data_IF_529750233392
#
_entry.id   IF_529750233392
#
_cell.length_a   1.000
_cell.length_b   1.000
_cell.length_c   1.000
_cell.angle_alpha   90.00
_cell.angle_beta   90.00
_cell.angle_gamma   90.00
#
_symmetry.space_group_name_H-M   'P 1'
#
loop_
_entity.id
_entity.type
_entity.pdbx_description
1 polymer ?
#
# COMPACT_ATOMS: atom_id res chain seq x y z
N UNK A 1 -14.29 7.16 -15.75
CA UNK A 1 -13.29 7.85 -15.53
C UNK A 1 -11.76 6.53 -15.52
N UNK A 2 -10.93 7.12 -15.82
CA UNK A 2 -9.70 6.86 -15.90
C UNK A 2 -8.38 7.41 -14.96
N UNK A 3 -7.89 7.14 -14.31
CA UNK A 3 -6.65 7.78 -13.34
C UNK A 3 -5.26 7.04 -13.49
N UNK A 4 -4.07 7.66 -14.16
CA UNK A 4 -3.10 7.10 -14.61
C UNK A 4 -2.46 8.42 -13.95
N UNK A 5 -0.91 7.69 -13.45
CA UNK A 5 -0.65 8.48 -12.00
C UNK A 5 1.00 8.16 -12.44
N UNK A 6 1.87 9.28 -12.89
CA UNK A 6 3.08 8.73 -12.93
C UNK A 6 4.31 9.63 -11.61
N UNK A 7 4.95 8.71 -10.69
CA UNK A 7 5.46 9.51 -9.70
C UNK A 7 6.58 9.75 -9.74
N UNK A 8 6.91 11.15 -9.05
CA UNK A 8 8.24 11.44 -9.09
C UNK A 8 8.07 12.39 -10.58
N UNK A 9 7.64 11.74 -11.90
CA UNK A 9 7.88 12.59 -12.98
C UNK A 9 6.99 13.60 -13.60
N UNK A 10 7.04 14.19 -14.24
CA UNK A 10 6.05 15.22 -15.50
C UNK A 10 4.93 14.17 -16.11
N UNK A 11 3.93 15.01 -16.70
CA UNK A 11 2.98 14.61 -17.43
C UNK A 11 3.56 13.72 -18.54
N UNK A 12 3.64 13.17 -18.69
CA UNK A 12 3.71 11.86 -20.13
C UNK A 12 3.02 11.24 -20.84
N UNK A 13 3.43 10.91 -22.05
CA UNK A 13 2.38 9.90 -23.09
C UNK A 13 3.79 8.47 -23.21
N UNK A 14 2.87 7.26 -22.53
CA UNK A 14 4.14 6.36 -22.73
C UNK A 14 3.13 5.41 -23.56
N UNK A 15 4.00 4.73 -24.45
CA UNK A 15 3.12 3.88 -25.11
C UNK A 15 1.46 4.10 -25.81
N UNK A 16 1.46 5.80 -25.92
CA UNK A 16 -0.10 5.86 -26.46
C UNK A 16 -0.89 6.16 -25.46
N UNK A 17 -0.72 6.20 -23.91
CA UNK A 17 -1.35 6.36 -22.93
C UNK A 17 -0.61 7.55 -22.07
N UNK A 18 -1.31 8.80 -22.07
CA UNK A 18 -1.24 9.97 -21.03
C UNK A 18 -1.12 9.75 -19.48
N UNK A 19 -0.31 9.99 -18.97
CA UNK A 19 0.00 10.11 -17.53
C UNK A 19 0.56 11.32 -16.63
N UNK A 20 -0.70 11.44 -15.62
CA UNK A 20 -0.46 12.43 -14.92
C UNK A 20 0.84 12.49 -13.94
N UNK A 21 1.70 13.35 -13.60
CA UNK A 21 2.92 13.39 -13.16
C UNK A 21 2.14 14.14 -12.16
N UNK A 22 3.57 13.17 -10.84
CA UNK A 22 3.25 13.72 -9.11
C UNK A 22 4.30 14.05 -8.85
N UNK A 23 5.02 15.09 -8.62
CA UNK A 23 6.25 16.22 -8.85
C UNK A 23 6.27 16.17 -6.91
N UNK A 24 4.84 16.43 -6.33
CA UNK A 24 5.05 16.63 -4.97
C UNK A 24 5.80 16.01 -4.17
N UNK A 25 7.24 16.20 -3.74
CA UNK A 25 8.12 15.75 -2.48
C UNK A 25 7.59 14.92 -1.35
N UNK A 26 6.16 15.27 -0.97
CA UNK A 26 5.75 14.44 0.13
C UNK A 26 6.75 15.09 1.53
N UNK A 27 6.89 14.25 2.40
CA UNK A 27 7.73 14.13 3.63
C UNK A 27 7.08 13.20 4.66
N UNK A 28 7.56 13.39 5.98
CA UNK A 28 7.56 12.02 6.41
C UNK A 28 6.41 11.59 7.54
N UNK A 29 5.36 12.76 7.14
CA UNK A 29 3.95 12.52 7.55
C UNK A 29 3.06 13.73 6.59
N UNK A 30 2.78 13.51 5.48
CA UNK A 30 2.30 14.46 4.45
C UNK A 30 0.75 13.81 3.92
N UNK A 31 -0.31 14.60 3.78
CA UNK A 31 -1.11 14.30 2.84
C UNK A 31 -1.01 15.52 1.92
N UNK A 32 -0.90 15.06 0.71
CA UNK A 32 -1.26 15.63 -0.75
C UNK A 32 -2.41 15.67 -1.59
N UNK A 33 -3.44 16.21 -1.57
CA UNK A 33 -4.69 16.58 -2.31
C UNK A 33 -4.25 17.05 -3.49
N UNK A 34 -3.85 15.70 -4.65
CA UNK A 34 -3.52 16.26 -6.56
C UNK A 34 -4.70 16.44 -6.78
N UNK A 35 -5.51 17.72 -6.90
CA UNK A 35 -6.58 18.20 -7.86
C UNK A 35 -7.73 17.54 -7.07
N UNK A 36 -8.79 17.26 -7.51
CA UNK A 36 -10.69 17.06 -7.38
C UNK A 36 -10.38 15.25 -7.31
N UNK A 37 -9.92 14.35 -8.44
CA UNK A 37 -9.36 13.09 -8.43
C UNK A 37 -8.61 12.30 -7.85
N UNK A 38 -7.44 12.48 -7.35
CA UNK A 38 -6.13 11.44 -6.46
C UNK A 38 -5.53 12.57 -5.53
N UNK A 39 -5.03 11.53 -4.67
CA UNK A 39 -3.96 12.33 -3.82
C UNK A 39 -3.12 11.33 -2.97
N UNK A 40 -2.43 11.68 -2.32
CA UNK A 40 -1.50 10.61 -1.24
C UNK A 40 -1.23 11.32 0.02
N UNK A 41 -0.94 9.88 0.84
CA UNK A 41 -0.52 10.01 2.08
C UNK A 41 0.74 9.10 2.16
N UNK A 42 1.78 10.13 3.00
CA UNK A 42 2.74 9.75 3.47
C UNK A 42 3.40 9.62 4.21
N UNK A 43 3.60 8.39 5.07
CA UNK A 43 4.02 8.11 6.68
C UNK A 43 5.73 7.79 6.72
N UNK A 44 6.22 7.92 7.79
CA UNK A 44 7.18 7.34 7.81
C UNK A 44 8.67 8.50 7.84
N UNK A 45 9.72 8.47 9.05
CA UNK A 45 11.06 9.09 8.82
C UNK A 45 11.73 8.16 8.32
N UNK A 46 12.68 8.21 6.99
CA UNK A 46 14.04 7.69 7.15
C UNK A 46 15.10 8.17 8.11
N UNK A 47 15.66 6.78 8.63
CA UNK A 47 16.78 7.25 10.00
C UNK A 47 18.38 7.25 9.08
N UNK A 48 18.88 8.12 9.53
CA UNK A 48 20.19 8.48 9.73
C UNK A 48 20.68 8.74 7.89
N UNK A 49 19.94 9.50 6.76
CA UNK A 49 20.05 9.91 5.44
C UNK A 49 21.01 10.76 5.30
N UNK A 50 21.97 10.53 4.88
CA UNK A 50 23.76 11.22 4.56
C UNK A 50 23.12 12.03 3.46
N UNK A 51 22.42 11.86 2.67
CA UNK A 51 21.97 12.72 1.74
C UNK A 51 20.82 13.77 1.40
N UNK A 52 19.57 13.99 2.50
CA UNK A 52 18.38 14.14 2.90
C UNK A 52 17.32 13.58 2.90
N UNK A 53 16.35 13.55 3.32
CA UNK A 53 14.86 12.95 3.16
C UNK A 53 14.46 13.04 1.26
N UNK A 54 14.53 11.85 0.71
CA UNK A 54 13.48 11.96 -0.30
C UNK A 54 12.99 10.80 -0.23
N UNK A 55 11.55 11.09 -0.88
CA UNK A 55 10.74 10.22 -1.07
C UNK A 55 10.10 10.35 -2.43
N UNK A 56 10.83 10.74 -3.82
CA UNK A 56 11.01 10.43 -5.22
C UNK A 56 12.36 9.81 -5.09
N UNK A 57 12.66 8.73 -5.60
CA UNK A 57 13.58 7.78 -6.25
C UNK A 57 13.90 8.42 -7.57
N UNK A 58 14.93 8.82 -7.85
CA UNK A 58 15.31 8.36 -9.68
C UNK A 58 16.25 7.19 -9.64
N UNK A 59 16.27 6.73 -11.06
CA UNK A 59 16.87 5.69 -11.57
C UNK A 59 18.17 6.05 -11.55
N UNK A 60 18.82 5.15 -10.47
CA UNK A 60 20.40 5.24 -11.14
C UNK A 60 20.91 4.23 -12.17
N UNK A 61 20.84 3.74 -12.95
CA UNK A 61 21.12 2.95 -14.42
C UNK A 61 19.98 3.13 -15.36
N UNK A 62 20.99 3.21 -16.23
CA UNK A 62 20.31 2.68 -18.31
C UNK A 62 18.99 1.59 -18.07
N UNK A 63 17.59 2.14 -18.27
CA UNK A 63 16.77 1.28 -17.89
C UNK A 63 16.72 1.17 -19.72
N UNK A 64 16.67 -0.36 -19.78
CA UNK A 64 17.08 -1.13 -21.44
C UNK A 64 15.45 -1.63 -21.73
N UNK A 65 14.53 -1.84 -21.11
CA UNK A 65 13.24 -1.80 -21.26
C UNK A 65 12.32 -0.95 -22.15
N UNK A 66 11.51 -1.53 -22.78
CA UNK A 66 10.64 -0.65 -23.77
C UNK A 66 9.65 -0.09 -22.74
N UNK A 67 8.90 1.23 -22.83
CA UNK A 67 8.27 2.38 -22.19
C UNK A 67 8.98 2.67 -20.74
N UNK A 68 10.60 2.59 -20.78
CA UNK A 68 11.20 2.81 -19.79
C UNK A 68 10.93 4.21 -18.90
N UNK A 69 10.52 5.19 -19.86
CA UNK A 69 10.51 6.79 -19.35
C UNK A 69 9.26 6.58 -18.10
N UNK A 70 8.16 5.64 -18.06
CA UNK A 70 7.42 5.66 -16.64
C UNK A 70 8.14 5.10 -15.69
N UNK A 71 9.63 4.68 -16.04
CA UNK A 71 10.13 4.01 -14.90
C UNK A 71 11.27 4.53 -14.19
N UNK A 72 11.72 5.64 -14.83
CA UNK A 72 12.78 7.09 -14.84
C UNK A 72 12.61 7.48 -13.03
N UNK A 73 11.79 7.28 -12.65
CA UNK A 73 10.70 7.52 -11.30
C UNK A 73 10.56 6.64 -10.88
N UNK A 74 10.01 6.90 -9.93
CA UNK A 74 9.17 6.50 -8.45
C UNK A 74 8.85 7.18 -6.95
N UNK A 75 7.80 6.94 -6.63
CA UNK A 75 7.65 7.17 -5.55
C UNK A 75 7.79 6.18 -4.32
N UNK A 76 8.79 6.58 -3.03
CA UNK A 76 9.37 5.80 -2.00
C UNK A 76 8.94 5.99 -0.30
N UNK A 77 8.63 5.56 0.31
CA UNK A 77 8.26 5.74 2.09
C UNK A 77 8.71 5.06 2.68
N UNK A 78 9.21 5.19 3.99
CA UNK A 78 10.04 4.48 5.25
C UNK A 78 8.35 3.60 5.81
N UNK A 79 7.41 4.03 5.89
CA UNK A 79 6.40 3.04 6.28
C UNK A 79 4.98 2.74 5.66
N UNK A 80 4.58 4.19 5.09
CA UNK A 80 3.47 4.05 4.48
C UNK A 80 3.04 4.64 3.49
N UNK A 81 2.78 4.41 2.41
CA UNK A 81 2.27 4.78 1.11
C UNK A 81 1.12 4.69 1.10
N UNK A 82 -0.26 5.71 1.00
CA UNK A 82 -1.76 5.31 0.26
C UNK A 82 -2.16 6.35 -0.68
N UNK A 83 -2.63 6.01 -1.60
CA UNK A 83 -3.61 6.75 -2.54
C UNK A 83 -4.50 6.44 -2.56
N UNK A 84 -5.14 7.81 -2.80
CA UNK A 84 -6.72 8.04 -2.82
C UNK A 84 -7.55 8.55 -4.33
N UNK A 85 -7.92 7.32 -5.20
CA UNK A 85 -8.57 7.89 -6.08
C UNK A 85 -9.90 8.02 -5.71
N UNK A 86 -9.94 9.55 -5.94
CA UNK A 86 -11.46 10.13 -5.69
C UNK A 86 -12.31 10.20 -6.79
N UNK A 87 -13.94 10.27 -6.41
CA UNK A 87 -14.67 10.84 -7.63
C UNK A 87 -15.33 10.09 -8.05
N UNK A 88 -14.32 8.19 -7.94
CA UNK A 88 -14.98 7.41 -9.04
C UNK A 88 -16.59 6.90 -9.16
N UNK A 89 -17.09 6.73 -9.90
CA UNK A 89 -18.26 6.12 -9.58
C UNK A 89 -18.05 4.74 -9.31
N UNK A 90 -19.37 4.40 -8.60
CA UNK A 90 -19.33 2.98 -8.27
C UNK A 90 -19.38 1.72 -9.08
N UNK A 91 -18.87 0.91 -8.91
CA UNK A 91 -18.99 -0.38 -9.51
C UNK A 91 -17.07 -1.04 -9.62
N UNK A 92 -16.94 -1.83 -10.85
CA UNK A 92 -15.86 -2.67 -11.01
C UNK A 92 -14.67 -1.70 -11.38
N UNK A 93 -13.52 -1.96 -10.89
CA UNK A 93 -12.43 -1.56 -11.35
C UNK A 93 -10.89 -2.16 -11.72
N UNK A 94 -10.07 -2.47 -13.09
CA UNK A 94 -9.14 -2.91 -13.53
C UNK A 94 -7.95 -2.20 -12.72
N UNK A 95 -7.19 -2.62 -11.68
CA UNK A 95 -6.05 -1.55 -11.41
C UNK A 95 -4.72 -2.04 -11.60
N UNK A 96 -4.14 -1.34 -11.96
CA UNK A 96 -2.19 -1.77 -12.43
C UNK A 96 -1.34 -0.81 -11.87
N UNK A 97 -0.36 -1.99 -10.85
CA UNK A 97 0.74 -1.47 -10.23
C UNK A 97 1.88 -1.75 -11.41
N UNK A 98 2.60 -0.37 -11.55
CA UNK A 98 3.82 -0.90 -12.06
C UNK A 98 5.10 -0.51 -11.16
N UNK A 99 5.74 -1.33 -11.36
CA UNK A 99 6.99 -1.21 -10.47
C UNK A 99 8.38 -1.57 -11.11
N UNK A 100 9.41 -0.67 -11.01
CA UNK A 100 10.60 -1.48 -11.12
C UNK A 100 11.81 -1.06 -10.25
N UNK A 101 12.67 -1.84 -9.71
CA UNK A 101 13.89 -1.86 -8.59
C UNK A 101 14.78 -0.87 -9.39
N UNK A 102 15.09 0.50 -9.56
CA UNK A 102 15.94 1.32 -9.90
C UNK A 102 16.79 2.16 -9.16
N UNK A 103 16.79 1.01 -7.85
CA UNK A 103 17.95 2.12 -6.76
C UNK A 103 18.94 0.90 -6.74
N UNK A 104 18.27 -0.69 -6.10
CA UNK A 104 19.29 -1.71 -6.25
C UNK A 104 19.67 -2.25 -7.19
N UNK A 105 21.27 -2.37 -7.32
CA UNK A 105 21.72 -2.83 -8.19
C UNK A 105 22.58 -4.21 -7.95
N UNK A 106 21.96 -4.90 -9.53
CA UNK A 106 22.39 -6.53 -10.13
C UNK A 106 23.89 -6.25 -10.26
N UNK A 107 24.93 -5.51 -9.80
CA UNK A 107 26.63 -5.71 -10.25
C UNK A 107 26.99 -5.82 -9.04
N UNK A 108 28.54 -7.03 -9.06
CA UNK A 108 29.18 -7.15 -8.03
C UNK A 108 29.56 -6.55 -7.10
N UNK A 109 28.46 -5.23 -6.63
CA UNK A 109 28.94 -4.57 -5.45
C UNK A 109 28.25 -4.75 -4.49
N UNK A 110 28.53 -4.01 -3.13
CA UNK A 110 27.93 -3.90 -1.59
C UNK A 110 26.23 -3.47 -2.11
N UNK A 111 25.84 -2.62 -3.07
CA UNK A 111 24.68 -2.05 -3.25
C UNK A 111 23.69 -3.33 -4.21
N UNK A 112 24.23 -4.50 -4.50
CA UNK A 112 23.70 -5.49 -4.83
C UNK A 112 22.62 -6.32 -3.72
N UNK A 113 23.40 -6.19 -2.54
CA UNK A 113 23.25 -6.96 -1.05
C UNK A 113 21.77 -5.96 -0.76
N UNK A 114 21.34 -5.07 -1.19
CA UNK A 114 20.19 -4.53 -1.06
C UNK A 114 18.43 -5.70 -1.60
N UNK A 115 17.73 -5.59 -0.19
CA UNK A 115 16.75 -6.53 -0.64
C UNK A 115 14.48 -5.12 0.10
N UNK A 116 14.70 -5.29 -1.13
CA UNK A 116 12.89 -4.53 -0.94
C UNK A 116 11.88 -5.34 -0.78
N UNK A 117 11.41 -5.32 0.64
CA UNK A 117 10.25 -6.17 0.66
C UNK A 117 9.28 -5.20 1.18
N UNK A 118 7.77 -5.19 0.91
CA UNK A 118 6.50 -4.81 1.02
C UNK A 118 5.28 -5.16 0.70
N UNK A 119 4.33 -4.64 1.45
CA UNK A 119 2.64 -5.29 1.53
C UNK A 119 1.83 -4.21 0.43
N UNK A 120 0.89 -5.11 -0.20
CA UNK A 120 0.13 -3.98 -0.97
C UNK A 120 -1.31 -4.35 -0.49
N UNK A 121 -1.92 -3.33 -0.36
CA UNK A 121 -3.49 -3.48 0.10
C UNK A 121 -3.76 -2.54 -0.98
N UNK A 122 -5.34 -2.81 -1.68
CA UNK A 122 -6.17 -2.61 -2.15
C UNK A 122 -7.51 -2.56 -1.63
N UNK A 123 -8.25 -1.41 -1.54
CA UNK A 123 -9.39 -1.38 -0.49
C UNK A 123 -9.47 -2.45 0.69
N UNK A 124 -8.41 -1.76 1.26
CA UNK A 124 -8.19 -2.74 2.57
C UNK A 124 -7.45 -3.93 2.69
N UNK A 125 -7.57 -4.59 1.65
CA UNK A 125 -7.42 -6.44 1.41
C UNK A 125 -5.89 -6.73 1.04
N UNK A 126 -5.50 -7.33 1.89
CA UNK A 126 -4.01 -7.82 1.32
C UNK A 126 -3.70 -8.57 -0.08
N UNK A 127 -3.26 -7.55 -0.87
CA UNK A 127 -3.14 -8.35 -2.79
C UNK A 127 -1.71 -8.89 -2.62
N UNK A 128 -0.53 -8.29 -2.04
CA UNK A 128 0.62 -8.81 -2.30
C UNK A 128 0.98 -8.90 -1.02
N UNK A 129 1.70 -9.76 -0.28
CA UNK A 129 2.25 -10.19 0.96
C UNK A 129 3.98 -10.42 0.74
N UNK A 130 5.01 -9.61 1.93
CA UNK A 130 6.09 -9.82 1.15
C UNK A 130 6.84 -9.45 -0.38
N UNK A 131 5.58 -8.88 -0.96
CA UNK A 131 6.56 -8.66 -2.10
C UNK A 131 8.00 -7.94 -2.37
N UNK A 132 8.65 -8.49 -3.30
CA UNK A 132 9.74 -7.97 -3.55
C UNK A 132 9.75 -7.93 -5.10
N UNK A 133 10.12 -6.97 -5.59
CA UNK A 133 10.03 -6.28 -7.02
C UNK A 133 11.23 -7.20 -7.74
N UNK A 134 12.47 -6.98 -7.29
CA UNK A 134 13.60 -8.07 -7.84
C UNK A 134 13.50 -9.70 -8.08
N UNK A 135 12.85 -10.13 -7.21
CA UNK A 135 12.60 -11.24 -7.45
C UNK A 135 11.20 -11.51 -7.83
N UNK A 136 10.52 -10.72 -8.39
CA UNK A 136 9.26 -10.83 -9.39
C UNK A 136 9.88 -10.59 -10.87
N UNK A 137 10.45 -9.36 -11.16
CA UNK A 137 11.24 -9.37 -12.45
C UNK A 137 12.47 -10.05 -12.73
N UNK A 138 12.87 -10.99 -11.98
CA UNK A 138 13.99 -12.06 -12.19
C UNK A 138 14.47 -10.50 -12.59
N UNK A 139 15.04 -10.01 -11.28
CA UNK A 139 16.26 -8.87 -11.65
C UNK A 139 15.58 -7.54 -11.89
N UNK A 140 17.08 -6.34 -11.14
CA UNK A 140 16.95 -5.08 -11.43
C UNK A 140 16.33 -4.66 -12.81
N UNK A 141 16.12 -3.19 -12.72
CA UNK A 141 15.85 -2.46 -14.11
C UNK A 141 15.32 -3.46 -15.03
N UNK A 142 14.10 -3.48 -14.54
CA UNK A 142 13.16 -4.35 -14.81
C UNK A 142 11.68 -3.92 -14.61
N UNK A 143 10.79 -4.03 -15.90
CA UNK A 143 9.28 -3.42 -15.22
C UNK A 143 8.32 -4.87 -14.77
N UNK A 144 7.75 -4.60 -14.01
CA UNK A 144 6.55 -5.56 -13.43
C UNK A 144 5.67 -4.74 -13.06
N UNK A 145 4.42 -5.42 -13.67
CA UNK A 145 3.21 -4.71 -13.70
C UNK A 145 1.89 -5.62 -13.26
N UNK A 146 1.63 -5.53 -11.73
CA UNK A 146 0.74 -6.56 -11.46
C UNK A 146 -1.10 -5.77 -11.53
N UNK A 147 -1.58 -6.71 -12.29
CA UNK A 147 -2.96 -6.16 -12.61
C UNK A 147 -4.14 -6.65 -11.42
N UNK A 148 -4.73 -6.36 -11.32
CA UNK A 148 -6.29 -6.44 -10.10
C UNK A 148 -6.97 -5.95 -10.80
N UNK A 149 -8.09 -7.84 -11.27
CA UNK A 149 -9.53 -7.35 -12.00
C UNK A 149 -10.69 -7.21 -10.75
N UNK A 150 -12.05 -7.05 -11.37
CA UNK A 150 -13.11 -7.05 -10.11
C UNK A 150 -12.62 -6.15 -9.11
N UNK A 151 -12.01 -5.30 -9.04
CA UNK A 151 -11.66 -3.97 -7.73
C UNK A 151 -13.19 -3.31 -7.37
N UNK A 152 -13.67 -3.44 -6.30
CA UNK A 152 -14.99 -3.09 -6.02
C UNK A 152 -14.91 -1.82 -5.19
N UNK A 153 -15.68 -0.78 -5.88
CA UNK A 153 -15.76 0.42 -5.43
C UNK A 153 -16.91 0.96 -4.96
N UNK A 154 -17.66 1.87 -3.77
CA UNK A 154 -18.93 0.94 -2.95
C UNK A 154 -18.77 2.84 -2.79
N UNK A 155 -17.55 3.66 -2.61
CA UNK A 155 -18.30 4.89 -1.88
C UNK A 155 -17.38 6.18 -2.91
N UNK A 156 -17.22 5.57 -3.80
CA UNK A 156 -16.63 6.82 -4.88
C UNK A 156 -14.83 6.54 -4.64
N UNK A 157 -14.79 6.16 -3.81
CA UNK A 157 -13.12 6.00 -3.52
C UNK A 157 -11.89 5.04 -3.42
N UNK A 158 -11.07 4.66 -4.39
CA UNK A 158 -10.63 3.64 -3.97
C UNK A 158 -9.25 3.64 -3.26
N UNK A 159 -8.78 3.22 -2.63
CA UNK A 159 -7.49 3.02 -1.68
C UNK A 159 -6.66 2.07 -2.12
N UNK A 160 -5.28 2.71 -2.46
CA UNK A 160 -4.31 1.33 -2.70
C UNK A 160 -3.02 1.89 -1.60
N UNK A 161 -2.58 0.76 -0.70
CA UNK A 161 -1.90 1.41 0.76
C UNK A 161 -0.39 0.15 0.34
N UNK A 162 0.78 0.71 0.43
CA UNK A 162 1.69 0.32 0.80
C UNK A 162 2.44 -0.26 1.73
N UNK A 163 2.76 -0.72 2.04
CA UNK A 163 3.21 -0.82 3.37
C UNK A 163 4.60 -1.39 4.08
N UNK A 164 5.56 -1.12 4.51
CA UNK A 164 6.39 -1.76 4.78
C UNK A 164 6.54 -2.23 6.69
N UNK A 165 6.70 -3.37 6.34
CA UNK A 165 6.40 -4.31 7.91
C UNK A 165 7.98 -4.34 8.50
N UNK A 166 8.92 -3.24 8.52
CA UNK A 166 10.26 -3.79 8.79
C UNK A 166 11.27 -4.56 7.98
N UNK A 167 10.95 -5.45 7.04
CA UNK A 167 11.48 -6.78 6.15
C UNK A 167 12.29 -6.06 5.25
N UNK A 168 13.05 -6.69 5.41
CA UNK A 168 14.69 -6.29 3.88
C UNK A 168 15.56 -5.39 4.21
N UNK A 169 16.34 -4.62 3.36
CA UNK A 169 17.87 -3.93 4.07
C UNK A 169 17.08 -2.40 4.39
N UNK A 170 17.54 -1.87 5.56
CA UNK A 170 17.64 -0.11 5.73
C UNK A 170 19.34 0.23 5.21
N UNK A 171 20.36 -0.10 5.39
CA UNK A 171 21.51 0.65 5.16
C UNK A 171 22.15 0.41 3.48
N UNK A 172 21.54 -0.83 2.80
CA UNK A 172 21.89 -1.19 1.17
C UNK A 172 20.71 -0.43 0.62
N UNK A 173 21.60 -0.07 -0.87
CA UNK A 173 22.46 0.14 -1.26
C UNK A 173 23.16 1.55 -0.60
N UNK A 174 22.69 2.09 0.21
CA UNK A 174 22.55 3.29 1.29
C UNK A 174 21.57 3.66 2.02
N UNK A 175 21.78 4.41 3.32
CA UNK A 175 20.50 4.30 4.12
C UNK A 175 19.81 5.19 4.01
N UNK A 176 18.23 5.15 4.07
CA UNK A 176 17.78 5.69 4.18
C UNK A 176 16.15 5.63 2.51
N UNK A 177 16.76 4.45 1.36
CA UNK A 177 16.33 4.02 0.43
C UNK A 177 14.88 2.76 0.36
N UNK A 178 14.93 2.75 2.02
CA UNK A 178 13.77 1.35 2.45
C UNK A 178 12.21 1.65 2.09
N UNK A 179 11.72 0.48 2.38
CA UNK A 179 10.21 0.39 2.29
C UNK A 179 9.30 0.38 0.75
N UNK A 180 7.89 0.12 0.55
CA UNK A 180 7.93 0.55 -1.15
C UNK A 180 8.09 1.43 -2.04
N UNK A 181 7.83 0.99 -2.90
CA UNK A 181 8.60 1.89 -4.12
C UNK A 181 7.86 1.68 -5.27
N UNK A 182 6.98 2.58 -6.09
CA UNK A 182 5.93 2.90 -7.09
C UNK A 182 6.35 3.51 -8.12
N UNK A 183 6.39 3.19 -9.33
CA UNK A 183 6.76 4.00 -10.51
C UNK A 183 5.59 4.39 -10.79
N UNK A 184 4.42 3.61 -11.16
CA UNK A 184 3.09 4.02 -12.01
C UNK A 184 1.60 3.70 -11.43
N UNK A 185 0.58 3.85 -11.33
CA UNK A 185 -0.65 3.63 -11.25
C UNK A 185 -2.14 3.87 -11.76
N UNK A 186 -2.21 2.89 -12.75
CA UNK A 186 -3.44 2.78 -13.70
C UNK A 186 -4.56 2.30 -12.77
N UNK A 187 -5.70 3.10 -13.01
CA UNK A 187 -7.09 2.74 -12.96
C UNK A 187 -8.31 2.89 -13.59
N UNK A 188 -8.56 2.00 -13.93
CA UNK A 188 -9.99 1.98 -15.33
C UNK A 188 -10.83 0.77 -14.88
N UNK A 189 -12.03 1.70 -15.07
CA UNK A 189 -13.38 1.09 -15.37
C UNK A 189 -13.85 0.03 -15.70
N UNK A 190 -14.21 -1.26 -15.52
CA UNK A 190 -14.60 -2.01 -16.42
C UNK A 190 -15.95 -2.01 -17.21
N UNK A 191 -16.21 -1.19 -18.06
CA UNK A 191 -17.27 -0.88 -18.56
C UNK A 191 -18.06 -2.12 -18.94
N UNK A 192 -18.93 -2.37 -18.45
CA UNK A 192 -19.96 -3.80 -18.93
C UNK A 192 -20.54 -3.23 -20.57
N UNK A 193 -19.62 -3.86 -21.12
CA UNK A 193 -20.11 -3.90 -23.12
C UNK A 193 -20.32 -5.17 -22.65
N UNK A 194 -21.66 -5.57 -23.37
CA UNK A 194 -22.45 -6.80 -23.44
C UNK A 194 -21.79 -7.32 -24.34
N UNK A 195 -21.37 -8.94 -23.55
CA UNK A 195 -20.79 -9.86 -24.48
C UNK A 195 -20.52 -11.03 -23.50
N UNK A 196 -21.69 -11.83 -23.97
CA UNK A 196 -22.01 -13.18 -23.68
C UNK A 196 -20.59 -13.96 -22.25
N UNK A 197 -21.39 -14.07 -21.37
CA UNK A 197 -20.84 -14.78 -19.88
C UNK A 197 -20.80 -16.45 -21.01
N UNK A 198 -19.49 -16.98 -21.54
CA UNK A 198 -18.98 -18.16 -21.02
C UNK A 198 -19.43 -18.78 -19.27
N UNK A 199 -19.96 -18.93 -18.94
CA UNK A 199 -20.02 -19.60 -17.77
C UNK A 199 -18.96 -20.74 -17.65
N UNK A 200 -17.99 -20.61 -17.29
CA UNK A 200 -16.58 -22.16 -16.51
C UNK A 200 -17.13 -22.37 -15.63
N UNK A 201 -18.00 -23.92 -15.77
CA UNK A 201 -18.14 -25.01 -15.47
C UNK A 201 -17.60 -24.91 -14.07
N UNK A 202 -17.71 -25.52 -12.74
CA UNK A 202 -16.91 -26.13 -11.54
C UNK A 202 -16.35 -27.37 -12.03
N UNK A 203 -15.23 -27.84 -12.49
CA UNK A 203 -14.47 -29.32 -12.36
C UNK A 203 -14.75 -29.58 -10.84
N UNK A 204 -15.82 -30.56 -10.57
CA UNK A 204 -15.96 -31.26 -9.35
C UNK A 204 -14.38 -32.21 -9.67
N UNK A 205 -13.67 -32.04 -8.77
CA UNK A 205 -12.78 -33.00 -8.29
C UNK A 205 -12.90 -33.63 -6.97
N UNK A 206 -13.33 -35.07 -6.99
CA UNK A 206 -13.73 -35.73 -5.81
C UNK A 206 -12.23 -35.95 -5.20
N UNK A 207 -11.97 -35.67 -3.84
CA UNK A 207 -11.24 -35.76 -2.99
C UNK A 207 -11.08 -37.51 -2.14
N UNK A 208 -10.08 -38.35 -2.02
CA UNK A 208 -11.17 -39.61 -1.32
C UNK A 208 -9.56 -39.47 -0.25
N UNK A 209 -10.24 -39.84 0.89
CA UNK A 209 -10.38 -39.55 2.28
C UNK A 209 -9.19 -41.17 2.28
N UNK A 210 -8.56 -41.35 2.62
CA UNK A 210 -7.84 -42.52 3.53
C UNK A 210 -6.86 -42.51 4.76
N UNK A 211 -7.95 -43.09 5.68
CA UNK A 211 -7.85 -43.38 6.82
C UNK A 211 -7.13 -44.48 7.41
N UNK A 212 -5.87 -43.46 8.16
CA UNK A 212 -4.19 -43.93 8.23
C UNK A 212 -4.90 -43.81 10.12
N UNK A 213 -5.21 -44.65 11.10
CA UNK A 213 -5.31 -44.55 12.13
C UNK A 213 -3.67 -44.87 13.19
N UNK A 214 -3.19 -44.35 14.36
CA UNK A 214 -1.78 -45.02 14.66
C UNK A 214 -1.34 -43.72 14.97
N UNK A 215 -1.04 -42.95 16.40
CA UNK A 215 -0.16 -42.31 16.69
C UNK A 215 0.23 -41.02 16.92
N UNK A 216 -0.69 -39.97 17.66
CA UNK A 216 0.72 -38.73 18.18
C UNK A 216 -0.13 -37.87 18.20
N UNK A 217 -1.25 -37.85 20.30
CA UNK A 217 -1.31 -37.38 21.25
C UNK A 217 0.00 -36.50 21.55
N UNK A 218 1.22 -36.59 21.01
CA UNK A 218 2.24 -36.05 21.54
C UNK A 218 2.44 -34.54 20.17
N UNK A 219 2.33 -35.53 18.98
CA UNK A 219 2.31 -34.09 17.94
C UNK A 219 1.25 -33.16 17.72
N UNK A 220 0.05 -33.74 17.93
CA UNK A 220 -1.18 -32.86 18.34
C UNK A 220 -0.63 -31.78 19.50
N UNK A 221 0.04 -31.91 20.73
CA UNK A 221 0.36 -31.11 21.73
C UNK A 221 1.51 -30.46 20.90
N UNK A 222 2.53 -30.82 20.22
CA UNK A 222 3.45 -29.96 19.58
C UNK A 222 2.67 -28.86 18.44
N UNK A 223 2.13 -29.56 17.61
CA UNK A 223 1.21 -28.62 16.60
C UNK A 223 0.16 -27.57 17.67
N UNK A 224 -0.38 -27.48 18.95
CA UNK A 224 -0.86 -26.70 19.61
C UNK A 224 -0.02 -25.91 19.85
N UNK A 225 0.95 -26.63 20.56
CA UNK A 225 1.82 -24.91 20.96
C UNK A 225 2.24 -24.34 20.46
N UNK A 226 3.41 -24.84 18.37
CA UNK A 226 3.02 -24.19 18.03
C UNK A 226 2.51 -23.18 17.37
N UNK A 227 1.07 -23.61 17.21
CA UNK A 227 0.25 -22.71 16.87
C UNK A 227 -0.62 -21.52 18.15
N UNK A 228 -0.08 -21.97 18.80
CA UNK A 228 -0.39 -21.22 20.25
C UNK A 228 1.02 -20.23 20.19
N UNK A 229 2.10 -20.60 20.13
CA UNK A 229 3.42 -19.78 19.69
C UNK A 229 3.20 -18.74 18.85
N UNK A 230 2.92 -18.92 17.43
CA UNK A 230 3.18 -18.33 16.32
C UNK A 230 1.50 -17.28 17.03
N UNK A 231 0.54 -17.63 17.36
CA UNK A 231 -0.79 -16.77 17.70
C UNK A 231 -0.66 -15.52 19.01
N UNK A 232 1.14 -16.14 19.58
CA UNK A 232 1.14 -15.19 20.73
C UNK A 232 2.12 -14.28 19.87
N UNK A 233 3.12 -14.56 19.04
CA UNK A 233 3.81 -14.05 18.38
C UNK A 233 3.04 -12.82 17.36
N UNK A 234 1.84 -13.23 16.67
CA UNK A 234 1.20 -12.11 15.71
C UNK A 234 0.26 -11.14 17.24
N UNK A 235 0.21 -11.58 18.16
CA UNK A 235 0.07 -10.75 19.20
C UNK A 235 0.57 -9.59 19.80
N UNK A 236 2.25 -10.01 19.47
CA UNK A 236 3.36 -8.90 19.87
C UNK A 236 3.10 -8.04 18.97
N UNK A 237 2.54 -8.06 17.25
CA UNK A 237 2.45 -7.09 16.45
C UNK A 237 2.48 -6.01 16.45
N UNK A 238 3.21 -4.97 16.56
CA UNK A 238 3.07 -4.01 17.47
C UNK A 238 1.49 -3.38 16.68
N UNK A 239 0.68 -3.27 17.65
CA UNK A 239 -0.62 -2.75 17.57
C UNK A 239 -0.87 -1.45 17.39
N UNK A 240 0.32 -0.95 16.43
CA UNK A 240 -0.27 1.03 15.50
C UNK A 240 -1.55 0.22 14.70
N UNK A 241 -2.48 0.24 15.24
CA UNK A 241 -3.88 0.04 14.18
C UNK A 241 -4.12 0.79 12.92
N UNK A 242 -4.23 0.09 12.15
CA UNK A 242 -4.21 0.33 11.03
C UNK A 242 -5.76 1.52 11.05
N UNK A 243 -6.20 2.20 10.77
CA UNK A 243 -7.58 3.15 10.84
C UNK A 243 -7.95 3.69 9.31
N UNK A 244 -8.89 2.88 8.68
CA UNK A 244 -9.59 3.09 7.21
C UNK A 244 -10.20 4.45 6.98
N UNK A 245 -9.96 5.31 6.24
CA UNK A 245 -10.53 6.19 5.53
C UNK A 245 -12.44 6.92 6.62
N UNK A 246 -13.22 5.66 6.03
CA UNK A 246 -14.32 5.23 6.55
C UNK A 246 -14.04 5.14 8.09
N UNK A 247 -13.28 4.17 8.61
CA UNK A 247 -13.15 4.00 10.57
C UNK A 247 -12.86 5.56 10.96
N UNK A 248 -12.40 6.70 10.35
CA UNK A 248 -11.69 7.90 10.86
C UNK A 248 -12.96 8.77 10.43
N UNK A 249 -13.27 8.58 9.02
CA UNK A 249 -14.84 10.11 8.87
C UNK A 249 -15.90 9.51 9.86
N UNK A 250 -16.16 8.54 10.36
CA UNK A 250 -17.17 7.78 11.15
C UNK A 250 -16.69 8.62 12.64
N UNK A 251 -15.47 8.66 13.18
CA UNK A 251 -15.26 8.41 14.43
C UNK A 251 -15.10 9.91 14.91
N UNK A 252 -15.05 10.42 13.75
CA UNK A 252 -14.86 11.55 13.79
C UNK A 252 -16.05 12.94 13.09
N UNK A 253 -17.05 11.93 13.10
CA UNK A 253 -18.40 12.61 12.43
C UNK A 253 -18.11 13.26 11.46
N UNK A 254 -17.83 12.63 10.33
CA UNK A 254 -17.54 13.65 9.15
C UNK A 254 -16.33 14.78 9.10
N UNK A 255 -15.80 14.93 10.34
CA UNK A 255 -14.72 15.69 10.51
C UNK A 255 -15.51 17.16 10.89
N UNK A 256 -16.21 16.48 11.68
CA UNK A 256 -17.14 18.29 12.36
C UNK A 256 -16.36 18.57 13.32
N UNK A 257 -16.76 20.23 12.94
CA UNK A 257 -15.61 21.43 13.33
C UNK A 257 -16.11 21.33 15.05
N UNK A 258 -17.29 21.10 15.65
CA UNK A 258 -16.81 20.80 17.02
C UNK A 258 -16.30 20.17 17.86
N UNK A 259 -15.70 18.94 16.98
CA UNK A 259 -14.46 17.74 17.31
C UNK A 259 -13.18 18.41 17.52
N UNK A 260 -13.23 19.45 16.37
CA UNK A 260 -11.75 20.21 16.20
C UNK A 260 -10.62 20.31 17.70
N UNK A 261 -10.15 19.82 17.72
CA UNK A 261 -8.90 20.39 18.82
C UNK A 261 -8.25 21.40 18.90
N UNK A 262 -7.49 21.38 18.06
CA UNK A 262 -6.31 22.38 17.03
C UNK A 262 -6.06 22.44 15.83
N UNK A 263 -5.25 23.13 15.44
CA UNK A 263 -4.57 23.19 13.99
C UNK A 263 -3.01 23.42 14.19
N UNK A 264 -2.50 22.84 13.70
CA UNK A 264 -0.84 23.11 13.95
C UNK A 264 -0.04 22.95 12.40
N UNK A 265 1.13 23.15 11.92
CA UNK A 265 2.11 22.53 10.73
C UNK A 265 2.10 21.39 10.59
N UNK A 266 0.93 20.57 10.94
CA UNK A 266 0.60 19.13 10.49
C UNK A 266 -0.36 19.02 10.03
N UNK A 267 -1.44 19.79 10.30
CA UNK A 267 -2.66 19.69 10.13
C UNK A 267 -4.09 20.13 11.37
N UNK A 268 -5.51 19.68 10.77
CA UNK A 268 -6.27 19.68 11.79
C UNK A 268 -6.06 18.06 12.56
N UNK A 269 -6.81 18.43 14.05
CA UNK A 269 -6.62 17.57 15.33
C UNK A 269 -8.34 17.60 15.47
N UNK A 270 -8.74 16.45 15.29
CA UNK A 270 -9.80 15.96 15.76
C UNK A 270 -9.97 14.88 17.20
N UNK A 271 -10.93 15.33 17.83
CA UNK A 271 -11.17 14.26 18.85
C UNK A 271 -12.52 13.21 18.02
N UNK A 272 -11.80 12.07 18.67
CA UNK A 272 -12.77 10.97 18.47
C UNK A 272 -13.99 10.66 19.56
N UNK A 273 -14.97 10.68 19.42
CA UNK A 273 -15.87 10.03 20.45
C UNK A 273 -15.65 8.58 20.72
N UNK A 274 -15.11 7.93 21.74
CA UNK A 274 -15.18 6.49 22.55
C UNK A 274 -16.35 5.56 22.22
N UNK A 275 -17.71 6.15 22.55
CA UNK A 275 -19.10 5.23 21.72
C UNK A 275 -18.83 4.75 20.07
N UNK A 276 -18.29 5.96 19.15
CA UNK A 276 -18.26 5.73 17.81
C UNK A 276 -17.18 4.83 17.74
N UNK A 277 -15.85 4.92 17.93
CA UNK A 277 -14.77 4.07 18.51
C UNK A 277 -14.94 2.54 18.98
N UNK A 278 -15.30 2.42 19.64
CA UNK A 278 -15.71 0.96 20.81
C UNK A 278 -16.59 0.16 19.60
N UNK A 279 -17.39 0.84 18.84
CA UNK A 279 -18.42 0.04 18.02
C UNK A 279 -17.99 -0.22 16.32
N UNK A 280 -16.73 0.80 16.12
CA UNK A 280 -16.00 0.61 14.71
C UNK A 280 -14.74 -0.56 15.39
N UNK A 281 -14.42 -0.49 16.36
CA UNK A 281 -13.20 -1.70 17.04
C UNK A 281 -13.85 -2.70 18.08
N UNK A 282 -14.38 -3.83 17.50
CA UNK A 282 -15.14 -4.08 18.65
C UNK A 282 -13.74 -5.16 19.36
N UNK A 283 -12.96 -5.10 19.64
CA UNK A 283 -11.79 -5.84 20.34
C UNK A 283 -10.33 -4.97 20.81
N UNK A 284 -10.80 -3.79 20.88
CA UNK A 284 -9.59 -3.41 21.92
C UNK A 284 -10.31 -2.44 23.47
N UNK A 285 -10.13 -3.22 24.27
CA UNK A 285 -10.11 -2.78 25.95
C UNK A 285 -9.27 -1.73 25.86
N UNK A 286 -9.94 -0.83 26.13
CA UNK A 286 -9.01 1.05 26.36
C UNK A 286 -9.10 0.82 27.91
N UNK A 287 -7.93 1.09 28.18
CA UNK A 287 -7.75 1.66 29.50
C UNK A 287 -7.57 3.49 29.08
N UNK A 288 -7.77 4.46 30.07
CA UNK A 288 -8.46 5.36 29.59
C UNK A 288 -7.21 6.41 29.08
N UNK A 289 -7.24 6.46 27.58
CA UNK A 289 -6.43 7.50 26.82
C UNK A 289 -7.24 8.37 26.10
N UNK A 290 -7.42 9.72 26.48
CA UNK A 290 -7.72 10.00 24.98
C UNK A 290 -6.79 10.20 23.83
N UNK A 291 -8.02 9.43 22.52
CA UNK A 291 -6.96 9.20 21.03
C UNK A 291 -6.99 10.14 20.74
N UNK A 292 -5.76 11.40 20.21
CA UNK A 292 -6.09 12.50 19.00
C UNK A 292 -5.86 11.64 18.02
N UNK A 293 -6.43 12.20 16.92
CA UNK A 293 -5.98 11.98 15.51
C UNK A 293 -5.15 12.80 15.18
N UNK A 294 -4.56 13.18 13.89
CA UNK A 294 -3.63 13.76 13.45
C UNK A 294 -4.87 13.68 11.83
N UNK A 295 -4.97 14.74 11.48
CA UNK A 295 -5.64 14.86 9.84
C UNK A 295 -4.68 16.33 9.26
N UNK A 296 -4.16 15.40 8.29
CA UNK A 296 -3.60 16.96 7.14
C UNK A 296 -4.42 17.13 6.32
N UNK A 297 -3.99 18.14 6.05
CA UNK A 297 -5.67 19.28 5.12
C UNK A 297 -6.22 18.93 4.09
N UNK A 298 -7.27 18.61 4.19
CA UNK A 298 -8.39 18.48 3.55
C UNK A 298 -9.16 20.73 3.14
N UNK A 299 -8.32 21.04 2.00
CA UNK A 299 -9.43 22.51 1.92
C UNK A 299 -10.70 21.70 1.20
N UNK A 300 -11.62 22.54 1.47
CA UNK A 300 -12.81 22.56 0.90
C UNK A 300 -12.67 22.99 -0.44
#
# INVERSE_FOLDING_TARGET
>A
MVVRLFHGGRNTTVGGINFEGDQDPGGPSAFVPAGANWGFSNTGHFWDTEFGEKYIADNTSVLRMSNSELYTNARLSSLSLTYYARCLANGSYTVRLHFSEIIIRGNRSFHSLGIRIFDVYIQEKLMLKDFNIEVEAQGVDKAVIKEFKAVEVKDKTLEIRFHWSGKGTTASPRRGVYGPLISAITIEFESTHSGLRKESTPRDSKKKVFTVAGASVLCLVFLISGILWEKALRRLDLQTGFFTFKQIRAATNSFDPVNKIGEGGFGSVYKVTKTLWDKNNPGRRTKRAQHVLHSSRSNM
#
